data_IF_890313472097
#
_entry.id   IF_890313472097
#
_cell.length_a   1.000
_cell.length_b   1.000
_cell.length_c   1.000
_cell.angle_alpha   90.00
_cell.angle_beta   90.00
_cell.angle_gamma   90.00
#
_symmetry.space_group_name_H-M   'P 1'
#
loop_
_entity.id
_entity.type
_entity.pdbx_description
1 polymer ?
#
# COMPACT_ATOMS: atom_id res chain seq x y z
N UNK A 1 43.86 18.76 -20.39
CA UNK A 1 43.44 18.07 -19.02
C UNK A 1 41.42 17.90 -19.20
N UNK A 2 41.60 16.77 -18.70
CA UNK A 2 39.92 16.08 -19.40
C UNK A 2 39.67 14.57 -17.90
N UNK A 3 38.63 14.61 -17.99
CA UNK A 3 38.10 13.64 -17.71
C UNK A 3 36.89 12.56 -18.46
N UNK A 4 37.76 11.30 -18.25
CA UNK A 4 36.31 10.23 -19.51
C UNK A 4 36.18 9.68 -18.67
N UNK A 5 34.52 8.74 -18.71
CA UNK A 5 33.95 8.07 -18.38
C UNK A 5 34.03 6.99 -19.29
N UNK A 6 34.87 5.64 -18.71
CA UNK A 6 34.97 4.34 -19.27
C UNK A 6 34.46 3.09 -18.31
N UNK A 7 34.81 1.84 -19.03
CA UNK A 7 34.52 0.82 -18.11
C UNK A 7 36.30 0.25 -18.14
N UNK A 8 36.56 -0.92 -16.90
CA UNK A 8 37.47 -1.48 -16.88
C UNK A 8 37.83 -2.66 -18.02
N UNK A 9 38.33 -3.54 -18.18
CA UNK A 9 38.67 -4.61 -19.23
C UNK A 9 38.54 -5.16 -18.80
N UNK A 10 38.29 -5.46 -17.88
CA UNK A 10 38.14 -6.67 -16.24
C UNK A 10 37.25 -6.78 -15.31
N UNK A 11 36.68 -5.55 -15.38
CA UNK A 11 35.52 -5.64 -14.53
C UNK A 11 34.45 -4.72 -15.24
N UNK A 12 32.89 -5.07 -15.00
CA UNK A 12 32.09 -4.24 -15.32
C UNK A 12 32.21 -2.83 -14.73
N UNK A 13 33.17 -2.39 -13.61
CA UNK A 13 32.57 -1.00 -13.15
C UNK A 13 33.17 0.22 -14.24
N UNK A 14 32.40 0.95 -14.04
CA UNK A 14 32.21 2.22 -14.36
C UNK A 14 33.46 3.17 -14.10
N UNK A 15 34.66 3.29 -14.60
CA UNK A 15 35.36 5.01 -13.97
C UNK A 15 35.59 6.17 -14.71
N UNK A 16 35.72 6.97 -13.48
CA UNK A 16 36.25 8.21 -14.12
C UNK A 16 37.83 7.80 -14.17
N UNK A 17 38.50 8.28 -15.61
CA UNK A 17 39.71 8.49 -15.58
C UNK A 17 40.01 9.99 -16.19
N UNK A 18 41.11 10.20 -15.84
CA UNK A 18 41.87 11.54 -15.58
C UNK A 18 43.14 11.80 -17.17
N UNK A 19 42.51 11.96 -17.75
CA UNK A 19 43.29 12.14 -19.12
C UNK A 19 43.89 13.35 -19.15
N UNK A 20 45.51 13.32 -19.02
CA UNK A 20 46.19 14.13 -19.51
C UNK A 20 47.72 13.80 -20.31
N UNK A 21 48.34 15.27 -21.22
CA UNK A 21 49.50 14.82 -22.14
C UNK A 21 50.68 14.74 -21.75
N UNK A 22 50.99 13.64 -21.74
CA UNK A 22 52.32 13.21 -20.74
C UNK A 22 53.03 13.54 -19.48
N UNK A 23 53.27 13.10 -18.82
CA UNK A 23 54.10 13.30 -17.53
C UNK A 23 53.50 13.62 -16.37
N UNK A 24 52.50 13.63 -15.88
CA UNK A 24 51.35 13.73 -14.69
C UNK A 24 52.50 12.81 -13.35
N UNK A 25 52.80 13.63 -12.63
CA UNK A 25 53.59 13.28 -11.37
C UNK A 25 52.81 12.91 -10.25
N UNK A 26 51.46 13.54 -10.13
CA UNK A 26 50.76 13.84 -9.07
C UNK A 26 49.33 13.54 -9.43
N UNK A 27 48.24 13.07 -8.60
CA UNK A 27 46.72 13.26 -9.03
C UNK A 27 46.43 13.59 -7.42
N UNK A 28 45.25 14.27 -7.61
CA UNK A 28 44.19 14.92 -5.87
C UNK A 28 43.29 14.88 -6.61
N UNK A 29 41.54 13.87 -6.45
CA UNK A 29 40.65 14.03 -6.28
C UNK A 29 39.91 14.48 -5.45
N UNK A 30 38.72 15.17 -5.76
CA UNK A 30 37.87 15.56 -4.75
C UNK A 30 37.35 14.82 -3.77
N UNK A 31 37.65 13.24 -4.05
CA UNK A 31 36.79 11.78 -3.03
C UNK A 31 38.20 11.55 -1.81
N UNK A 32 39.59 12.48 -2.34
CA UNK A 32 41.33 12.09 -1.51
C UNK A 32 41.71 11.33 -2.31
N UNK A 33 41.17 10.40 -3.27
CA UNK A 33 41.61 9.45 -3.94
C UNK A 33 43.37 9.99 -5.15
N UNK A 34 44.28 9.49 -5.34
CA UNK A 34 45.03 9.38 -5.61
C UNK A 34 46.01 9.15 -7.06
N UNK A 35 44.91 8.30 -7.09
CA UNK A 35 45.20 6.98 -8.64
C UNK A 35 44.55 8.04 -10.11
N UNK A 36 45.06 7.62 -11.09
CA UNK A 36 44.63 8.71 -12.39
C UNK A 36 42.92 7.92 -12.86
N UNK A 37 42.61 7.28 -11.96
CA UNK A 37 40.75 6.59 -11.61
C UNK A 37 40.16 6.51 -10.72
N UNK A 38 39.12 7.14 -10.58
CA UNK A 38 37.89 6.49 -9.20
C UNK A 38 37.02 5.92 -10.10
N UNK A 39 36.83 4.77 -9.20
CA UNK A 39 34.98 4.52 -8.64
C UNK A 39 34.24 5.40 -7.99
N UNK A 40 33.06 6.08 -9.15
CA UNK A 40 32.80 7.13 -8.14
C UNK A 40 31.64 6.55 -7.78
N UNK A 41 31.69 6.90 -5.95
CA UNK A 41 30.61 6.14 -5.23
C UNK A 41 28.87 6.74 -5.56
N UNK A 42 28.53 7.71 -6.50
CA UNK A 42 26.74 7.73 -6.41
C UNK A 42 27.42 9.06 -7.44
N UNK A 43 26.13 9.62 -8.22
CA UNK A 43 25.92 10.98 -8.88
C UNK A 43 26.50 12.07 -8.39
N UNK A 44 27.16 12.53 -8.71
CA UNK A 44 27.59 13.98 -8.45
C UNK A 44 28.70 14.71 -9.26
N UNK A 45 29.78 15.80 -8.71
CA UNK A 45 30.68 16.55 -9.31
C UNK A 45 31.80 15.92 -8.56
N UNK A 46 32.45 15.16 -9.76
CA UNK A 46 34.04 15.08 -9.23
C UNK A 46 35.11 15.57 -10.06
N UNK A 47 35.91 16.13 -9.37
CA UNK A 47 36.88 17.09 -9.30
C UNK A 47 38.47 16.59 -9.49
N UNK A 48 39.81 16.60 -10.42
CA UNK A 48 40.91 16.24 -10.13
C UNK A 48 41.91 16.34 -10.26
N UNK A 49 42.77 17.25 -9.73
CA UNK A 49 43.55 18.12 -9.72
C UNK A 49 45.10 17.53 -9.97
N UNK A 50 45.64 17.54 -11.20
CA UNK A 50 47.22 16.94 -11.56
C UNK A 50 47.98 17.73 -11.55
N UNK A 51 48.84 17.27 -10.69
CA UNK A 51 50.70 18.05 -10.84
C UNK A 51 51.35 17.57 -11.61
N UNK A 52 51.99 18.32 -12.71
CA UNK A 52 53.03 18.17 -13.40
C UNK A 52 54.88 18.36 -12.75
N UNK A 53 55.49 17.07 -13.24
CA UNK A 53 57.07 17.33 -12.37
C UNK A 53 57.41 18.79 -12.25
N UNK A 54 57.08 19.52 -13.12
CA UNK A 54 58.03 20.51 -12.91
C UNK A 54 56.95 21.77 -11.85
N UNK A 55 55.74 21.29 -11.52
CA UNK A 55 55.02 22.04 -10.60
C UNK A 55 54.03 22.53 -10.85
N UNK A 56 53.88 22.58 -12.57
CA UNK A 56 52.64 22.77 -12.86
C UNK A 56 51.36 22.20 -12.44
N UNK A 57 50.00 22.81 -11.93
CA UNK A 57 48.77 22.24 -11.86
C UNK A 57 48.31 22.26 -13.01
N UNK A 58 47.04 21.21 -12.90
CA UNK A 58 46.00 21.64 -14.11
C UNK A 58 44.73 21.09 -13.66
N UNK A 59 43.26 21.46 -13.13
CA UNK A 59 42.26 20.77 -12.68
C UNK A 59 41.37 20.84 -13.87
N UNK A 60 40.18 19.20 -13.58
CA UNK A 60 39.11 19.47 -14.39
C UNK A 60 38.44 18.86 -13.68
N UNK A 61 36.83 19.15 -13.78
CA UNK A 61 35.54 18.45 -12.94
C UNK A 61 34.71 17.73 -13.99
N UNK A 62 34.22 16.72 -13.58
CA UNK A 62 32.96 15.61 -14.65
C UNK A 62 31.96 15.66 -13.49
N UNK A 63 30.76 15.78 -13.79
CA UNK A 63 29.22 15.01 -13.41
C UNK A 63 28.85 13.75 -14.06
N UNK A 64 29.53 13.06 -12.61
CA UNK A 64 29.20 11.88 -12.85
C UNK A 64 27.36 11.30 -12.29
N UNK A 65 27.11 10.21 -12.99
CA UNK A 65 25.87 9.84 -12.59
C UNK A 65 24.73 11.31 -13.22
N UNK A 66 24.89 12.69 -13.25
CA UNK A 66 24.00 12.85 -14.23
C UNK A 66 24.37 12.48 -15.97
N UNK A 67 23.28 11.64 -16.08
CA UNK A 67 22.39 11.35 -17.59
C UNK A 67 21.66 12.82 -17.76
N UNK A 68 22.44 13.80 -18.73
CA UNK A 68 21.49 14.47 -18.94
C UNK A 68 20.92 14.46 -20.07
N UNK A 69 20.34 13.11 -20.19
CA UNK A 69 19.21 12.93 -20.80
C UNK A 69 18.28 13.47 -20.11
N UNK A 70 17.22 13.83 -20.13
CA UNK A 70 16.00 13.96 -20.37
C UNK A 70 14.71 13.05 -20.43
N UNK A 71 15.22 11.92 -19.42
CA UNK A 71 14.61 10.46 -19.17
C UNK A 71 13.34 10.86 -18.97
N UNK A 72 12.09 10.62 -19.78
CA UNK A 72 11.05 11.24 -19.46
C UNK A 72 9.82 9.64 -19.19
N UNK A 73 9.07 10.13 -18.25
CA UNK A 73 7.90 8.83 -18.31
C UNK A 73 7.13 9.40 -18.50
N UNK A 74 6.87 8.39 -19.43
CA UNK A 74 5.31 8.96 -19.93
C UNK A 74 4.75 7.79 -20.85
N UNK A 75 3.75 7.95 -21.00
CA UNK A 75 2.28 6.96 -21.57
C UNK A 75 0.82 7.62 -21.80
N UNK A 76 0.61 6.56 -22.59
CA UNK A 76 -1.37 6.27 -22.51
C UNK A 76 -1.60 6.26 -21.18
N UNK A 77 -2.80 6.60 -21.03
CA UNK A 77 -3.75 5.88 -20.12
C UNK A 77 -5.08 5.45 -20.86
N UNK A 78 -5.33 4.15 -20.83
CA UNK A 78 -6.53 3.44 -21.92
C UNK A 78 -7.83 3.00 -21.20
N UNK A 79 -8.61 3.18 -21.31
CA UNK A 79 -9.86 2.39 -20.81
C UNK A 79 -10.51 1.48 -21.53
N UNK A 80 -10.01 0.06 -20.80
CA UNK A 80 -10.33 -1.00 -21.71
C UNK A 80 -11.95 -1.04 -22.33
N UNK A 81 -12.73 -1.34 -22.99
CA UNK A 81 -14.22 -1.36 -23.82
C UNK A 81 -14.63 -0.21 -23.49
N UNK A 82 -14.04 0.69 -23.68
CA UNK A 82 -14.32 2.56 -23.23
C UNK A 82 -15.85 2.49 -25.00
N UNK A 83 -16.58 3.31 -24.54
CA UNK A 83 -16.90 3.82 -25.74
C UNK A 83 -16.44 4.84 -26.33
N UNK A 84 -16.18 4.56 -28.24
CA UNK A 84 -15.72 5.71 -28.64
C UNK A 84 -15.97 7.15 -28.59
N UNK A 85 -16.90 7.36 -27.57
CA UNK A 85 -17.22 9.14 -27.60
C UNK A 85 -16.50 8.99 -25.62
N UNK A 86 -15.52 8.45 -24.85
CA UNK A 86 -15.34 8.93 -23.68
C UNK A 86 -13.82 9.40 -23.82
N UNK A 87 -13.85 10.77 -22.76
CA UNK A 87 -12.82 11.52 -22.80
C UNK A 87 -12.19 11.33 -21.46
N UNK A 88 -11.47 10.81 -21.38
CA UNK A 88 -10.74 10.24 -19.64
C UNK A 88 -10.23 11.89 -19.57
N UNK A 89 -10.41 11.92 -18.21
CA UNK A 89 -10.13 13.23 -17.23
C UNK A 89 -9.36 12.69 -15.88
N UNK A 90 -8.57 13.28 -15.58
CA UNK A 90 -7.46 12.56 -14.48
C UNK A 90 -6.21 12.89 -14.64
N UNK A 91 -5.85 12.09 -13.42
CA UNK A 91 -4.22 12.26 -13.17
C UNK A 91 -3.41 11.50 -12.96
N UNK A 92 -2.21 11.47 -13.20
CA UNK A 92 -1.61 10.79 -13.23
C UNK A 92 -0.78 10.94 -11.89
N UNK A 93 -0.54 10.64 -11.03
CA UNK A 93 0.83 10.26 -9.88
C UNK A 93 2.06 8.77 -10.33
N UNK A 94 2.85 9.83 -9.81
CA UNK A 94 4.52 9.05 -10.17
C UNK A 94 5.05 9.14 -8.34
N UNK A 95 5.38 8.23 -7.88
CA UNK A 95 5.81 7.65 -6.64
C UNK A 95 7.21 7.60 -7.04
N UNK A 96 8.37 7.81 -6.14
CA UNK A 96 9.66 7.15 -5.89
C UNK A 96 9.72 6.19 -5.26
N UNK A 97 10.31 5.08 -5.50
CA UNK A 97 10.41 4.36 -4.38
C UNK A 97 11.85 4.18 -4.22
N UNK A 98 11.56 3.78 -2.52
CA UNK A 98 12.64 3.37 -2.14
C UNK A 98 13.17 2.57 -1.35
N UNK A 99 13.68 1.46 -2.01
CA UNK A 99 14.08 -0.04 -2.27
C UNK A 99 14.86 -0.67 -0.80
N UNK A 100 15.47 0.18 -0.01
CA UNK A 100 16.19 0.21 0.92
C UNK A 100 14.94 -0.19 2.18
N UNK A 101 13.75 0.81 1.89
CA UNK A 101 13.12 1.36 3.38
C UNK A 101 11.36 0.98 2.56
N UNK A 102 11.53 0.59 1.89
CA UNK A 102 10.32 -0.23 1.38
C UNK A 102 9.32 0.67 1.33
N UNK A 103 9.62 1.89 0.75
CA UNK A 103 8.55 3.17 1.20
C UNK A 103 8.53 3.85 -0.26
N UNK A 104 7.14 4.68 -0.47
CA UNK A 104 7.05 5.39 -1.18
C UNK A 104 7.20 7.01 -1.16
N UNK A 105 7.30 7.73 -1.92
CA UNK A 105 7.15 9.09 -2.04
C UNK A 105 6.38 10.12 -2.91
N UNK A 106 5.89 10.92 -3.01
CA UNK A 106 5.12 11.54 -4.35
C UNK A 106 6.16 12.40 -4.57
N UNK A 107 6.87 11.97 -6.31
CA UNK A 107 7.52 12.49 -6.17
C UNK A 107 7.18 14.02 -7.73
N UNK A 108 5.57 13.28 -7.98
CA UNK A 108 4.65 14.47 -8.57
C UNK A 108 3.77 14.11 -9.45
N UNK A 109 3.40 14.68 -9.83
CA UNK A 109 1.70 14.15 -10.65
C UNK A 109 0.97 15.45 -11.74
N UNK A 110 0.42 14.75 -12.73
CA UNK A 110 0.64 15.23 -14.23
C UNK A 110 -0.98 15.31 -14.47
N UNK A 111 -1.68 15.56 -15.07
CA UNK A 111 -3.18 15.70 -15.56
C UNK A 111 -2.92 14.81 -16.79
N UNK A 112 -4.43 13.96 -17.17
CA UNK A 112 -4.44 13.30 -18.20
C UNK A 112 -4.36 14.22 -19.19
N UNK A 113 -4.07 14.01 -20.03
CA UNK A 113 -3.60 15.24 -21.61
C UNK A 113 -4.45 14.47 -23.32
N UNK A 114 -5.08 15.49 -23.38
CA UNK A 114 -5.51 14.47 -25.26
C UNK A 114 -3.86 13.86 -25.95
N UNK A 115 -4.10 12.90 -26.63
CA UNK A 115 -3.18 12.39 -27.49
C UNK A 115 -2.32 13.66 -28.01
N UNK A 116 -1.16 13.28 -28.34
CA UNK A 116 -0.16 14.94 -28.57
C UNK A 116 0.00 14.05 -30.38
N UNK A 117 -0.70 12.75 -30.28
CA UNK A 117 -0.12 12.22 -31.99
C UNK A 117 -1.26 12.47 -33.04
N UNK A 118 -2.30 12.66 -32.39
CA UNK A 118 -3.88 12.60 -33.18
C UNK A 118 -4.74 13.16 -32.57
N UNK A 119 -5.64 14.32 -33.34
CA UNK A 119 -6.97 15.23 -33.06
C UNK A 119 -6.82 14.64 -32.02
N UNK A 120 -7.61 15.58 -31.18
CA UNK A 120 -8.65 15.47 -30.11
C UNK A 120 -10.12 14.40 -30.65
N UNK A 121 -9.67 13.64 -29.87
CA UNK A 121 -11.44 12.47 -30.59
C UNK A 121 -11.15 11.86 -29.03
N UNK A 122 -12.44 11.78 -28.90
CA UNK A 122 -12.85 11.16 -27.28
C UNK A 122 -13.30 9.71 -27.30
N UNK A 123 -12.26 8.95 -27.94
CA UNK A 123 -11.91 7.42 -27.58
C UNK A 123 -11.25 6.71 -26.82
N UNK A 124 -11.84 7.14 -25.66
CA UNK A 124 -10.83 6.54 -24.40
C UNK A 124 -9.76 6.51 -23.95
N UNK A 125 -8.69 7.47 -24.81
CA UNK A 125 -7.53 7.67 -24.73
C UNK A 125 -6.79 9.18 -24.25
N UNK A 126 -5.97 8.76 -23.29
CA UNK A 126 -5.21 9.91 -22.82
C UNK A 126 -3.92 10.18 -22.71
N UNK A 127 -2.80 10.88 -23.04
CA UNK A 127 -1.33 11.05 -22.76
C UNK A 127 -1.00 11.32 -21.30
N UNK A 128 0.01 10.83 -20.61
CA UNK A 128 0.17 11.63 -19.38
C UNK A 128 2.18 11.77 -19.81
N UNK A 129 2.79 12.71 -19.13
CA UNK A 129 3.95 12.90 -19.43
C UNK A 129 4.62 13.56 -17.98
N UNK A 130 5.76 13.74 -17.80
CA UNK A 130 6.11 14.48 -16.46
C UNK A 130 7.58 15.23 -16.65
N UNK A 131 7.84 14.73 -18.06
CA UNK A 131 9.41 15.97 -18.44
C UNK A 131 10.26 15.25 -17.84
N UNK A 132 11.45 16.03 -17.13
CA UNK A 132 12.58 14.75 -17.11
C UNK A 132 12.06 14.75 -15.53
N UNK A 133 12.72 13.28 -15.45
CA UNK A 133 12.56 12.57 -14.24
C UNK A 133 14.27 11.39 -13.67
N UNK A 134 14.54 12.16 -12.67
CA UNK A 134 15.89 11.63 -12.21
C UNK A 134 15.83 10.20 -12.60
N UNK A 135 17.48 9.49 -12.38
CA UNK A 135 17.51 8.42 -11.98
C UNK A 135 17.01 7.70 -10.72
N UNK A 136 15.88 6.69 -10.84
CA UNK A 136 15.44 5.87 -10.24
C UNK A 136 14.57 4.69 -10.32
N UNK A 137 13.55 4.38 -9.05
CA UNK A 137 12.16 3.51 -9.49
C UNK A 137 11.08 4.25 -8.97
N UNK A 138 10.38 4.01 -9.97
CA UNK A 138 8.94 4.61 -9.56
C UNK A 138 7.93 3.97 -9.88
N UNK A 139 6.72 4.48 -9.28
CA UNK A 139 5.54 3.58 -9.43
C UNK A 139 4.36 4.76 -10.08
N UNK A 140 4.04 4.29 -11.08
CA UNK A 140 2.52 4.92 -11.61
C UNK A 140 1.27 5.17 -11.44
N UNK A 141 0.21 5.54 -11.05
CA UNK A 141 -1.11 5.46 -10.66
C UNK A 141 -1.66 6.42 -11.45
N UNK A 142 -2.80 5.57 -12.13
CA UNK A 142 -3.74 6.74 -12.90
C UNK A 142 -4.59 6.27 -12.09
N UNK A 143 -5.52 7.88 -11.95
CA UNK A 143 -6.82 8.20 -10.83
C UNK A 143 -7.39 8.83 -12.14
N UNK A 144 -8.97 8.75 -12.31
CA UNK A 144 -9.72 9.61 -12.59
C UNK A 144 -10.30 10.35 -11.57
N UNK A 145 -10.34 11.77 -12.17
CA UNK A 145 -11.23 12.40 -11.46
C UNK A 145 -12.80 12.36 -11.30
N UNK A 146 -13.04 13.12 -9.75
CA UNK A 146 -14.48 12.55 -9.71
C UNK A 146 -15.52 13.09 -10.23
N UNK A 147 -16.47 12.73 -10.79
CA UNK A 147 -17.46 13.40 -11.16
C UNK A 147 -17.00 13.25 -13.07
N UNK A 148 -16.15 12.60 -13.12
CA UNK A 148 -16.44 12.37 -14.79
C UNK A 148 -16.53 11.29 -15.78
N UNK A 149 -16.55 11.76 -17.18
CA UNK A 149 -16.54 10.09 -17.65
C UNK A 149 -15.98 8.90 -17.39
N UNK A 150 -16.22 7.86 -17.13
CA UNK A 150 -15.83 6.94 -16.50
C UNK A 150 -15.37 6.93 -15.10
N UNK A 151 -15.33 7.85 -14.04
CA UNK A 151 -14.72 7.59 -12.86
C UNK A 151 -15.05 7.46 -11.90
N UNK A 152 -16.86 6.56 -12.26
CA UNK A 152 -17.21 4.94 -11.50
C UNK A 152 -17.27 3.89 -12.23
N UNK A 153 -16.78 3.95 -13.18
CA UNK A 153 -16.95 2.49 -14.44
C UNK A 153 -15.31 2.10 -14.27
N UNK A 154 -14.18 2.90 -13.71
CA UNK A 154 -13.30 2.49 -14.00
C UNK A 154 -12.10 2.63 -12.27
N UNK A 155 -11.51 1.46 -12.54
CA UNK A 155 -10.49 2.10 -10.86
C UNK A 155 -9.28 2.51 -11.06
N UNK A 156 -8.73 2.89 -10.10
CA UNK A 156 -7.22 3.28 -9.65
C UNK A 156 -6.60 2.31 -10.60
N UNK A 157 -5.73 2.66 -11.57
CA UNK A 157 -4.49 1.68 -11.87
C UNK A 157 -3.64 1.97 -11.75
N UNK A 158 -2.51 1.19 -11.27
CA UNK A 158 -1.13 1.26 -11.54
C UNK A 158 -0.08 0.45 -12.56
N UNK A 159 0.57 1.23 -13.53
CA UNK A 159 1.53 0.83 -14.17
C UNK A 159 1.57 -0.82 -13.80
N UNK A 160 1.83 -1.83 -15.13
CA UNK A 160 1.36 -3.17 -14.62
C UNK A 160 -0.17 -3.69 -14.55
N UNK A 161 -1.16 -2.77 -14.85
CA UNK A 161 -2.49 -2.83 -14.51
C UNK A 161 -3.00 -3.48 -14.03
N UNK A 162 -2.79 -2.90 -12.04
CA UNK A 162 -2.92 -3.61 -11.30
C UNK A 162 -3.47 -2.42 -10.49
N UNK A 163 -4.59 -3.18 -9.20
CA UNK A 163 -5.29 -1.77 -8.00
C UNK A 163 -4.26 -1.71 -6.94
N UNK A 164 -3.23 -2.88 -6.77
CA UNK A 164 -2.44 -2.07 -5.25
C UNK A 164 -1.05 -1.92 -5.81
N UNK A 165 -0.49 -0.96 -5.03
CA UNK A 165 1.11 -0.48 -5.23
C UNK A 165 1.83 -1.63 -4.64
N UNK A 166 1.42 -2.67 -4.23
CA UNK A 166 2.57 -3.72 -4.09
C UNK A 166 2.33 -4.90 -5.10
N UNK A 167 1.63 -4.82 -6.37
CA UNK A 167 1.86 -5.69 -7.11
C UNK A 167 2.42 -4.79 -8.61
N UNK A 168 2.40 -3.36 -8.29
CA UNK A 168 2.81 -2.42 -9.75
C UNK A 168 4.19 -3.13 -10.01
N UNK A 169 4.18 -2.56 -11.88
CA UNK A 169 5.28 -2.74 -12.23
C UNK A 169 6.20 -1.43 -11.83
N UNK A 170 7.17 -1.98 -11.65
CA UNK A 170 8.59 -0.72 -11.54
C UNK A 170 9.34 0.18 -12.72
N UNK A 171 9.09 1.13 -12.61
CA UNK A 171 9.68 2.22 -13.72
C UNK A 171 10.76 2.05 -13.50
N UNK A 172 12.06 2.26 -14.42
CA UNK A 172 13.47 1.79 -13.63
C UNK A 172 14.14 3.35 -14.43
N UNK A 173 14.19 4.13 -14.55
CA UNK A 173 15.05 5.57 -14.65
C UNK A 173 16.89 5.42 -14.43
N UNK A 174 17.53 5.37 -16.07
CA UNK A 174 17.76 5.50 -17.29
C UNK A 174 16.50 4.49 -17.44
N UNK A 175 15.92 4.84 -18.64
CA UNK A 175 15.82 4.10 -19.73
C UNK A 175 15.71 4.32 -21.31
N UNK A 176 15.10 3.42 -21.83
CA UNK A 176 15.53 3.28 -23.77
C UNK A 176 14.38 4.65 -24.21
N UNK A 177 13.44 5.31 -23.67
CA UNK A 177 12.54 5.85 -24.50
C UNK A 177 10.95 5.33 -24.81
N UNK A 178 11.20 4.16 -24.00
CA UNK A 178 9.81 3.23 -23.32
C UNK A 178 8.47 4.48 -23.10
N UNK A 179 7.55 3.49 -23.37
CA UNK A 179 6.19 3.64 -23.12
C UNK A 179 5.90 3.23 -21.84
N UNK A 180 4.60 3.86 -21.04
CA UNK A 180 4.70 3.30 -19.62
C UNK A 180 3.19 3.28 -19.76
N UNK A 181 2.66 2.91 -20.42
CA UNK A 181 0.93 2.66 -20.64
C UNK A 181 0.37 2.39 -19.71
N UNK A 182 -1.00 2.09 -19.22
CA UNK A 182 -1.71 2.07 -17.92
C UNK A 182 -3.22 1.66 -18.61
N UNK A 183 -3.73 0.68 -18.79
CA UNK A 183 -5.11 0.18 -19.00
C UNK A 183 -6.24 -0.02 -17.75
N UNK A 184 -7.12 1.29 -17.53
CA UNK A 184 -7.76 1.42 -16.81
C UNK A 184 -8.55 -0.03 -16.41
N UNK A 185 -8.72 -0.45 -15.11
CA UNK A 185 -9.60 -1.79 -15.06
C UNK A 185 -10.27 -1.54 -14.68
N UNK A 186 -11.83 -1.76 -15.82
CA UNK A 186 -13.20 -1.93 -15.78
C UNK A 186 -13.85 -2.32 -14.50
N UNK A 187 -14.12 -1.48 -13.73
CA UNK A 187 -15.35 -2.18 -13.02
C UNK A 187 -16.67 -3.02 -13.25
N UNK A 188 -17.30 -3.50 -12.17
CA UNK A 188 -18.76 -3.97 -12.74
C UNK A 188 -19.73 -3.18 -12.24
N UNK A 189 -20.73 -3.16 -12.73
CA UNK A 189 -21.84 -2.82 -12.78
C UNK A 189 -23.01 -3.67 -11.57
N UNK A 190 -22.83 -3.20 -10.67
CA UNK A 190 -23.08 -3.94 -9.26
C UNK A 190 -25.03 -3.41 -9.31
N UNK A 191 -25.47 -4.47 -8.41
CA UNK A 191 -27.34 -3.86 -8.87
C UNK A 191 -27.74 -4.73 -7.43
N UNK A 192 -28.28 -4.97 -6.50
CA UNK A 192 -28.65 -5.62 -4.82
C UNK A 192 -28.98 -4.99 -4.31
N UNK A 193 -29.54 -5.39 -3.05
CA UNK A 193 -29.94 -4.97 -1.75
C UNK A 193 -28.75 -4.49 -0.64
N UNK A 194 -27.43 -5.23 -1.08
CA UNK A 194 -26.45 -5.13 0.04
C UNK A 194 -25.78 -3.63 0.03
N UNK A 195 -25.08 -3.34 1.48
CA UNK A 195 -24.77 -1.80 1.37
C UNK A 195 -23.34 -2.37 2.41
N UNK A 196 -22.08 -2.03 2.13
CA UNK A 196 -20.76 -1.75 2.80
C UNK A 196 -20.40 -0.53 3.40
N UNK A 197 -20.55 0.01 4.65
CA UNK A 197 -19.77 1.35 4.56
C UNK A 197 -19.19 1.61 5.52
N UNK A 198 -18.34 2.78 5.87
CA UNK A 198 -16.95 2.44 6.71
C UNK A 198 -16.79 3.92 7.17
N UNK A 199 -15.14 4.38 7.39
CA UNK A 199 -14.54 5.07 7.80
C UNK A 199 -13.15 4.65 7.57
N UNK A 200 -11.73 5.45 6.93
CA UNK A 200 -10.95 5.29 6.90
C UNK A 200 -10.19 6.86 8.24
N UNK A 201 -9.63 6.24 9.43
CA UNK A 201 -9.28 7.37 10.08
C UNK A 201 -8.09 6.82 10.51
N UNK A 202 -7.30 7.91 11.23
CA UNK A 202 -5.85 7.53 11.77
C UNK A 202 -5.87 6.70 13.07
N UNK A 203 -5.51 5.70 13.48
CA UNK A 203 -5.24 4.28 14.30
C UNK A 203 -4.22 5.21 15.43
N UNK A 204 -4.98 3.98 16.89
CA UNK A 204 -4.22 4.46 18.13
C UNK A 204 -2.98 4.60 18.44
N UNK A 205 -2.17 5.86 18.14
CA UNK A 205 -0.45 6.13 18.27
C UNK A 205 -0.32 7.67 17.62
N UNK A 206 -1.32 8.21 16.80
CA UNK A 206 -0.83 9.25 16.01
C UNK A 206 -1.64 10.88 17.37
N UNK A 207 -2.46 10.90 18.21
CA UNK A 207 -2.64 11.63 19.37
C UNK A 207 -2.89 10.84 20.33
N UNK A 208 -2.17 11.47 21.47
CA UNK A 208 -2.99 10.82 23.06
C UNK A 208 -3.96 11.08 23.39
N UNK A 209 -4.87 9.94 24.13
CA UNK A 209 -5.79 9.98 24.82
C UNK A 209 -7.02 10.03 24.44
N UNK A 210 -7.99 9.10 24.14
CA UNK A 210 -9.74 9.55 23.93
C UNK A 210 -9.57 8.57 23.44
N UNK A 211 -11.00 7.82 23.48
CA UNK A 211 -11.65 6.95 22.95
C UNK A 211 -11.91 6.99 21.71
N UNK A 212 -12.15 7.77 21.52
CA UNK A 212 -12.90 8.50 19.90
C UNK A 212 -11.85 8.31 18.57
N UNK A 213 -12.50 8.01 17.52
CA UNK A 213 -11.63 7.44 16.19
C UNK A 213 -10.68 8.81 16.22
N UNK A 214 -9.48 8.33 16.11
CA UNK A 214 -8.57 9.05 15.13
C UNK A 214 -8.78 10.00 14.19
N UNK A 215 -7.92 10.99 13.83
CA UNK A 215 -8.54 11.96 12.46
C UNK A 215 -8.58 11.03 11.29
N UNK A 216 -10.05 11.96 10.53
CA UNK A 216 -10.70 11.51 9.55
C UNK A 216 -8.95 11.16 7.90
N UNK A 217 -9.05 10.50 7.26
CA UNK A 217 -8.04 10.02 6.44
C UNK A 217 -8.65 10.41 5.28
N UNK A 218 -8.69 11.81 4.83
CA UNK A 218 -9.97 11.91 3.19
C UNK A 218 -8.91 11.24 2.37
N UNK A 219 -9.18 10.95 0.92
CA UNK A 219 -9.14 10.51 0.07
C UNK A 219 -7.89 9.61 -0.51
N UNK A 220 -8.42 8.60 0.71
CA UNK A 220 -7.86 7.27 0.69
C UNK A 220 -8.64 6.53 -0.22
N UNK A 221 -8.10 5.57 -1.24
CA UNK A 221 -8.48 4.65 -2.20
C UNK A 221 -9.23 3.37 -1.30
N UNK A 222 -9.97 3.15 -1.01
CA UNK A 222 -11.05 1.94 -0.80
C UNK A 222 -11.33 1.23 -2.20
N UNK A 223 -10.89 0.09 -1.98
CA UNK A 223 -11.04 -0.73 -3.33
C UNK A 223 -12.11 -2.05 -2.94
N UNK A 224 -12.80 -2.39 -3.82
CA UNK A 224 -13.66 -3.79 -3.39
C UNK A 224 -13.39 -4.80 -4.53
N UNK A 225 -13.29 -6.01 -4.04
CA UNK A 225 -13.14 -7.15 -5.07
C UNK A 225 -13.78 -8.27 -4.75
N UNK A 226 -14.50 -9.40 -5.46
CA UNK A 226 -15.71 -10.18 -5.14
C UNK A 226 -14.65 -11.09 -4.20
N UNK A 227 -15.05 -12.46 -4.34
CA UNK A 227 -14.88 -13.28 -3.66
C UNK A 227 -13.34 -14.52 -4.30
N UNK A 228 -13.18 -14.15 -5.42
CA UNK A 228 -12.34 -14.84 -6.27
C UNK A 228 -11.36 -13.36 -6.62
N UNK A 229 -10.87 -12.61 -5.99
CA UNK A 229 -10.40 -11.18 -5.98
C UNK A 229 -10.45 -10.23 -7.34
N UNK A 230 -11.22 -10.49 -8.02
CA UNK A 230 -11.42 -9.71 -9.23
C UNK A 230 -12.11 -8.20 -8.89
N UNK A 231 -11.69 -7.25 -9.13
CA UNK A 231 -11.63 -5.60 -8.96
C UNK A 231 -13.20 -5.29 -9.33
N UNK A 232 -13.81 -4.94 -8.40
CA UNK A 232 -15.72 -4.83 -8.65
C UNK A 232 -15.51 -3.08 -8.51
N UNK A 233 -15.10 -2.18 -8.00
CA UNK A 233 -15.06 -0.88 -7.34
C UNK A 233 -14.27 -0.06 -6.92
N UNK A 234 -14.50 1.22 -6.66
CA UNK A 234 -13.73 1.75 -5.77
C UNK A 234 -14.21 3.09 -4.94
N UNK A 235 -13.91 3.45 -3.77
CA UNK A 235 -14.40 4.46 -3.08
C UNK A 235 -13.24 5.67 -2.75
N UNK A 236 -13.24 6.61 -2.97
CA UNK A 236 -12.40 7.43 -2.09
C UNK A 236 -12.81 8.46 -1.03
N UNK A 237 -12.01 7.90 -0.03
CA UNK A 237 -12.77 8.43 1.90
C UNK A 237 -13.34 9.95 1.44
N UNK A 238 -14.02 10.21 1.71
CA UNK A 238 -14.49 11.70 1.88
C UNK A 238 -13.72 12.82 3.04
N UNK A 239 -14.16 13.61 3.83
CA UNK A 239 -13.27 14.54 4.30
C UNK A 239 -13.59 14.54 6.02
N UNK A 240 -14.80 13.46 6.31
CA UNK A 240 -14.80 12.76 7.59
C UNK A 240 -14.35 11.29 7.53
N UNK A 241 -14.02 10.91 6.41
CA UNK A 241 -12.42 9.62 6.38
C UNK A 241 -14.06 8.64 5.85
N UNK A 242 -15.24 8.58 5.36
CA UNK A 242 -15.97 7.72 5.28
C UNK A 242 -16.09 7.54 3.97
N UNK A 243 -16.81 5.71 3.68
CA UNK A 243 -17.03 5.70 2.32
C UNK A 243 -18.32 4.61 2.15
N UNK A 244 -18.77 4.36 0.82
CA UNK A 244 -19.97 3.73 0.69
C UNK A 244 -20.24 2.84 -0.19
N UNK A 245 -20.12 1.71 -0.85
CA UNK A 245 -20.75 0.98 -1.32
C UNK A 245 -22.30 0.82 -1.21
N UNK A 246 -23.13 1.04 -2.47
CA UNK A 246 -24.24 0.68 -2.15
C UNK A 246 -24.90 -0.22 -3.54
N UNK A 247 -25.94 -1.01 -3.55
CA UNK A 247 -25.95 -1.79 -4.68
C UNK A 247 -25.35 -3.17 -4.75
N UNK A 248 -25.11 -3.48 -3.87
CA UNK A 248 -24.23 -4.94 -3.45
C UNK A 248 -25.15 -5.81 -3.65
N UNK A 249 -24.66 -6.94 -4.73
CA UNK A 249 -25.44 -8.54 -4.45
C UNK A 249 -25.15 -8.92 -3.03
N UNK A 250 -26.04 -10.09 -3.15
CA UNK A 250 -25.47 -10.88 -1.62
C UNK A 250 -24.23 -11.58 -2.20
N UNK A 251 -23.07 -11.42 -1.15
CA UNK A 251 -21.95 -12.37 -1.49
C UNK A 251 -20.76 -11.93 -0.88
N UNK A 252 -19.70 -12.59 -0.85
CA UNK A 252 -18.43 -12.34 -0.52
C UNK A 252 -17.47 -11.39 -0.67
N UNK A 253 -16.81 -10.24 -0.16
CA UNK A 253 -16.32 -9.60 -0.57
C UNK A 253 -15.12 -9.00 0.20
N UNK A 254 -14.01 -8.63 -0.62
CA UNK A 254 -12.50 -8.00 0.11
C UNK A 254 -12.57 -6.71 0.02
N UNK A 255 -12.22 -6.02 0.97
CA UNK A 255 -12.16 -4.81 0.87
C UNK A 255 -10.48 -4.21 1.10
N UNK A 256 -9.93 -3.52 0.22
CA UNK A 256 -7.97 -3.08 0.70
C UNK A 256 -8.19 -1.38 0.95
N UNK A 257 -8.00 -0.52 1.10
CA UNK A 257 -7.91 0.63 1.72
C UNK A 257 -6.36 0.58 1.04
N UNK A 258 -5.89 1.25 -0.49
CA UNK A 258 -4.61 1.40 -1.04
C UNK A 258 -3.96 3.16 -0.81
N UNK A 259 -3.26 2.83 0.05
CA UNK A 259 -2.70 4.16 0.34
C UNK A 259 -1.12 3.86 -0.37
N UNK A 260 -0.32 4.30 -1.12
CA UNK A 260 1.00 4.39 -1.33
C UNK A 260 1.84 4.34 -0.31
N UNK A 261 2.28 3.29 0.13
CA UNK A 261 3.70 3.28 0.81
C UNK A 261 3.53 2.74 1.98
N UNK A 262 2.36 2.32 2.00
CA UNK A 262 1.23 1.82 3.78
C UNK A 262 0.83 0.36 3.23
N UNK A 263 1.46 -0.62 3.70
CA UNK A 263 1.52 -1.86 3.46
C UNK A 263 -0.39 -2.32 3.97
N UNK A 264 -1.54 -3.02 3.20
CA UNK A 264 -2.76 -3.19 3.44
C UNK A 264 -3.19 -4.20 3.86
N UNK A 265 -3.54 -4.99 5.48
CA UNK A 265 -4.18 -5.85 5.38
C UNK A 265 -5.90 -6.06 4.75
N UNK A 266 -6.30 -6.89 3.92
CA UNK A 266 -7.45 -7.05 3.42
C UNK A 266 -8.58 -7.42 4.94
N UNK A 267 -9.81 -6.63 4.54
CA UNK A 267 -10.88 -6.93 5.14
C UNK A 267 -11.93 -7.65 4.40
N UNK A 268 -12.31 -9.31 4.69
CA UNK A 268 -13.34 -10.04 4.17
C UNK A 268 -14.75 -9.62 4.86
N UNK A 269 -15.81 -9.53 4.19
CA UNK A 269 -17.01 -9.55 4.51
C UNK A 269 -18.20 -10.19 3.99
N UNK A 270 -19.06 -10.63 4.00
CA UNK A 270 -20.47 -11.37 3.90
C UNK A 270 -21.88 -10.69 3.81
N UNK A 271 -22.61 -10.08 2.72
CA UNK A 271 -23.37 -9.44 2.61
C UNK A 271 -24.86 -10.66 2.47
N UNK A 272 -25.41 -10.88 3.42
CA UNK A 272 -26.46 -11.97 2.56
C UNK A 272 -28.07 -10.97 3.52
N UNK A 273 -29.03 -11.86 3.10
CA UNK A 273 -30.76 -11.29 3.41
C UNK A 273 -31.02 -11.28 5.08
N UNK A 274 -29.98 -11.90 6.00
CA UNK A 274 -30.14 -11.36 7.38
C UNK A 274 -29.19 -10.38 8.06
N UNK A 275 -28.44 -9.86 7.02
CA UNK A 275 -27.14 -8.66 7.21
C UNK A 275 -27.22 -8.25 6.00
N UNK A 276 -28.20 -7.28 5.59
CA UNK A 276 -28.04 -6.54 4.06
C UNK A 276 -27.11 -5.37 4.39
N UNK A 277 -26.60 -4.66 5.18
CA UNK A 277 -25.57 -3.54 5.54
C UNK A 277 -24.43 -4.46 6.65
N UNK A 278 -23.10 -3.79 5.84
CA UNK A 278 -22.17 -3.92 6.83
C UNK A 278 -21.16 -2.94 6.91
N UNK A 279 -20.64 -2.44 8.16
CA UNK A 279 -20.33 -1.58 8.12
C UNK A 279 -18.31 -2.03 8.91
N UNK A 280 -17.40 -1.13 7.94
CA UNK A 280 -15.94 -1.65 8.35
C UNK A 280 -15.38 -0.82 8.13
N UNK A 281 -14.50 -0.49 9.60
CA UNK A 281 -13.77 0.54 9.66
C UNK A 281 -11.87 0.49 9.13
N UNK A 282 -11.03 1.42 8.75
CA UNK A 282 -10.10 1.02 8.37
C UNK A 282 -8.88 2.18 9.38
N UNK A 283 -8.32 1.61 10.19
CA UNK A 283 -7.27 2.37 10.78
C UNK A 283 -5.90 2.23 10.17
N UNK A 284 -5.44 3.80 10.42
CA UNK A 284 -4.01 4.15 8.75
C UNK A 284 -3.13 4.43 10.17
N UNK A 285 -2.12 3.90 10.53
CA UNK A 285 -0.78 3.97 11.35
C UNK A 285 0.67 4.34 10.69
N UNK A 286 1.64 4.16 10.75
CA UNK A 286 3.21 4.34 10.30
C UNK A 286 3.70 2.75 9.97
N UNK A 287 2.75 1.94 10.80
CA UNK A 287 3.41 0.41 10.11
C UNK A 287 2.21 -0.06 8.65
N UNK A 288 1.27 0.93 8.39
CA UNK A 288 0.42 0.55 7.59
C UNK A 288 -1.16 0.64 7.65
N UNK A 289 -2.00 -0.20 7.09
CA UNK A 289 -3.35 0.39 6.99
C UNK A 289 -4.25 -1.57 7.38
N UNK A 290 -5.02 -1.35 8.92
CA UNK A 290 -5.02 -2.02 9.46
C UNK A 290 -6.65 -2.48 9.68
N UNK A 291 -7.56 -3.27 9.85
CA UNK A 291 -8.84 -3.32 9.79
C UNK A 291 -9.27 -3.23 11.22
N UNK A 292 -10.11 -2.55 11.55
CA UNK A 292 -10.31 -2.01 13.14
C UNK A 292 -10.76 -3.75 13.95
N UNK A 293 -11.39 -4.59 13.00
CA UNK A 293 -11.53 -5.91 13.10
C UNK A 293 -10.08 -6.80 13.68
N UNK A 294 -8.96 -6.52 13.26
CA UNK A 294 -7.45 -7.39 13.42
C UNK A 294 -7.39 -7.20 15.06
N UNK A 295 -8.02 -6.12 15.90
CA UNK A 295 -7.71 -6.06 17.30
C UNK A 295 -8.60 -7.50 18.03
N UNK A 296 -9.55 -8.00 17.44
CA UNK A 296 -10.22 -9.26 17.75
C UNK A 296 -9.29 -10.70 17.34
N UNK A 297 -8.91 -10.84 16.35
CA UNK A 297 -8.01 -11.93 15.87
C UNK A 297 -6.81 -11.83 16.15
N UNK A 298 -5.67 -10.84 16.70
CA UNK A 298 -5.00 -11.10 17.43
C UNK A 298 -4.92 -11.84 19.11
N UNK A 299 -6.18 -11.72 19.56
CA UNK A 299 -6.91 -12.50 20.79
C UNK A 299 -6.37 -13.72 20.90
N UNK A 300 -5.01 -13.89 21.40
CA UNK A 300 -4.27 -15.31 21.66
C UNK A 300 -5.77 -16.30 22.75
N UNK A 301 -6.78 -17.30 22.20
CA UNK A 301 -7.64 -17.25 23.75
C UNK A 301 -6.85 -18.85 23.73
N UNK A 302 -6.58 -19.01 24.86
CA UNK A 302 -6.04 -20.19 26.48
C UNK A 302 -7.15 -20.21 26.46
N UNK A 303 -7.54 -22.32 26.95
CA UNK A 303 -8.57 -22.62 27.68
C UNK A 303 -7.98 -23.56 28.56
N UNK A 304 -8.14 -23.92 30.00
CA UNK A 304 -7.26 -24.53 30.89
C UNK A 304 -8.52 -24.89 32.22
N UNK A 305 -8.82 -26.19 32.89
CA UNK A 305 -8.28 -27.24 32.09
C UNK A 305 -9.20 -28.04 31.43
N UNK A 306 -8.07 -28.52 30.22
CA UNK A 306 -9.81 -29.14 29.58
C UNK A 306 -9.14 -30.88 29.82
N UNK A 307 -10.24 -31.71 30.30
CA UNK A 307 -11.15 -31.55 30.48
C UNK A 307 -11.22 -30.17 31.74
N UNK A 308 -12.26 -29.44 32.01
CA UNK A 308 -12.80 -28.46 33.00
C UNK A 308 -13.55 -29.43 33.72
N UNK A 309 -12.99 -28.67 35.38
CA UNK A 309 -13.92 -28.98 36.40
C UNK A 309 -15.32 -28.17 37.04
N UNK A 310 -15.13 -27.72 37.78
CA UNK A 310 -16.26 -26.48 38.56
C UNK A 310 -15.95 -25.14 37.24
N UNK A 311 -14.42 -24.61 37.30
CA UNK A 311 -14.41 -23.81 36.93
C UNK A 311 -13.62 -23.89 35.39
N UNK A 312 -13.64 -22.99 34.21
CA UNK A 312 -13.00 -22.47 33.54
C UNK A 312 -11.50 -21.22 33.31
N UNK A 313 -10.59 -21.79 33.35
CA UNK A 313 -9.94 -20.44 32.87
C UNK A 313 -9.76 -20.11 31.87
N UNK A 314 -10.17 -18.70 31.20
CA UNK A 314 -9.33 -18.40 30.22
C UNK A 314 -8.16 -17.49 30.34
N UNK A 315 -7.27 -17.11 29.18
CA UNK A 315 -6.56 -16.28 28.88
C UNK A 315 -7.21 -15.67 27.86
N UNK A 316 -6.47 -14.45 27.45
CA UNK A 316 -7.19 -13.94 26.76
C UNK A 316 -5.93 -13.34 26.60
N UNK A 317 -5.12 -12.93 25.25
CA UNK A 317 -3.92 -11.96 25.00
C UNK A 317 -4.03 -10.96 23.96
N UNK A 318 -4.95 -9.65 24.58
CA UNK A 318 -5.52 -8.40 23.34
C UNK A 318 -4.53 -7.64 23.15
N UNK A 319 -4.92 -6.67 21.61
CA UNK A 319 -3.66 -6.03 21.25
C UNK A 319 -4.39 -4.72 21.42
N UNK A 320 -5.95 -4.52 22.10
CA UNK A 320 -6.22 -3.38 22.69
C UNK A 320 -7.43 -3.43 23.89
N UNK A 321 -7.67 -2.62 24.23
CA UNK A 321 -8.80 -2.36 25.60
C UNK A 321 -10.36 -2.92 24.95
N UNK A 322 -10.82 -3.92 25.24
CA UNK A 322 -11.85 -4.18 24.54
C UNK A 322 -13.21 -4.77 25.68
N UNK A 323 -14.34 -4.38 25.24
CA UNK A 323 -15.48 -4.84 26.30
C UNK A 323 -15.81 -6.15 25.20
N UNK A 324 -15.66 -7.25 25.99
CA UNK A 324 -16.79 -8.18 25.28
C UNK A 324 -17.58 -9.12 26.01
N UNK A 325 -18.56 -9.74 24.97
CA UNK A 325 -19.33 -10.65 25.84
C UNK A 325 -19.06 -12.35 25.99
N UNK A 326 -18.85 -12.88 26.97
CA UNK A 326 -18.18 -14.00 26.82
C UNK A 326 -19.12 -15.29 27.51
N UNK A 327 -19.42 -16.30 26.22
CA UNK A 327 -20.69 -16.68 26.79
C UNK A 327 -19.89 -18.40 26.51
N UNK A 328 -20.63 -19.39 27.31
CA UNK A 328 -20.89 -21.10 26.86
C UNK A 328 -21.45 -21.26 26.26
N UNK A 329 -21.53 -21.97 24.89
CA UNK A 329 -22.28 -22.21 24.02
C UNK A 329 -22.33 -24.16 24.03
N UNK A 330 -23.43 -24.82 23.64
CA UNK A 330 -23.60 -26.44 23.39
C UNK A 330 -23.09 -26.39 22.29
N UNK A 331 -22.50 -27.77 21.28
CA UNK A 331 -22.75 -27.94 20.86
C UNK A 331 -23.68 -27.60 19.27
N UNK A 332 -25.29 -27.25 20.05
CA UNK A 332 -26.10 -26.97 18.85
C UNK A 332 -26.35 -25.71 18.74
N UNK A 333 -25.69 -24.71 19.48
CA UNK A 333 -25.74 -23.46 19.30
C UNK A 333 -26.76 -22.56 20.25
N UNK A 334 -27.16 -23.38 21.36
CA UNK A 334 -27.60 -22.91 22.61
C UNK A 334 -26.83 -22.32 23.45
N UNK A 335 -26.85 -21.09 24.31
CA UNK A 335 -26.04 -20.24 25.05
C UNK A 335 -26.37 -20.43 26.26
N UNK A 336 -25.47 -21.09 27.22
CA UNK A 336 -25.80 -21.67 28.52
C UNK A 336 -25.23 -20.75 29.58
N UNK A 337 -24.01 -19.80 29.23
CA UNK A 337 -23.78 -18.85 30.03
C UNK A 337 -23.38 -17.74 29.16
N UNK A 338 -23.15 -16.09 29.73
CA UNK A 338 -23.07 -15.06 29.16
C UNK A 338 -22.92 -13.89 29.99
N UNK A 339 -21.75 -13.75 29.86
CA UNK A 339 -20.93 -12.56 30.98
C UNK A 339 -20.33 -11.17 30.00
N UNK A 340 -20.20 -9.74 30.43
CA UNK A 340 -19.92 -9.01 30.11
C UNK A 340 -18.53 -8.90 30.45
N UNK A 341 -17.28 -8.69 29.78
CA UNK A 341 -15.73 -8.52 30.39
C UNK A 341 -15.27 -7.28 29.67
N UNK A 342 -14.44 -6.87 31.10
CA UNK A 342 -13.29 -5.59 30.07
C UNK A 342 -12.07 -6.64 29.91
N UNK A 343 -11.81 -6.47 28.80
CA UNK A 343 -10.49 -7.13 28.53
C UNK A 343 -9.57 -6.21 28.35
N UNK A 344 -8.14 -5.97 28.98
CA UNK A 344 -7.06 -4.70 28.57
C UNK A 344 -6.73 -5.61 27.51
N UNK A 345 -6.01 -4.52 26.91
CA UNK A 345 -4.29 -4.78 26.12
C UNK A 345 -3.76 -5.52 27.06
N UNK A 346 -2.91 -6.60 26.07
CA UNK A 346 -2.01 -7.41 26.72
C UNK A 346 -2.78 -8.55 27.16
N UNK A 347 -2.63 -9.43 28.47
CA UNK A 347 -2.68 -10.77 28.67
C UNK A 347 -3.94 -10.40 29.94
N UNK A 348 -4.94 -10.75 29.23
CA UNK A 348 -6.00 -10.83 30.72
C UNK A 348 -6.26 -12.55 30.97
N UNK A 349 -6.85 -12.64 32.27
CA UNK A 349 -7.22 -14.18 32.71
C UNK A 349 -8.68 -13.57 33.57
N UNK A 350 -9.43 -14.74 33.23
CA UNK A 350 -10.71 -14.71 34.17
C UNK A 350 -11.24 -16.15 34.49
N UNK A 351 -12.12 -16.49 34.77
CA UNK A 351 -13.09 -18.03 35.33
C UNK A 351 -13.91 -17.76 34.91
N UNK A 352 -14.61 -18.69 33.96
CA UNK A 352 -16.79 -18.85 33.78
C UNK A 352 -16.75 -20.67 34.61
N UNK A 353 -17.82 -19.90 35.38
CA UNK A 353 -18.57 -21.52 35.95
C UNK A 353 -18.94 -22.23 34.93
N UNK A 354 -18.53 -23.55 35.28
CA UNK A 354 -18.98 -25.05 34.14
C UNK A 354 -19.35 -25.94 35.30
N UNK A 355 -19.93 -25.61 36.54
CA UNK A 355 -20.09 -26.73 37.59
C UNK A 355 -21.54 -27.31 37.47
N UNK A 356 -22.27 -26.55 36.92
CA UNK A 356 -23.82 -26.76 36.16
C UNK A 356 -24.12 -27.39 35.19
N UNK A 357 -22.71 -27.49 34.29
CA UNK A 357 -22.83 -28.52 32.53
C UNK A 357 -22.82 -29.58 32.98
N UNK A 358 -23.08 -30.67 32.40
CA UNK A 358 -23.37 -31.85 31.96
C UNK A 358 -21.65 -32.19 31.64
N UNK A 359 -21.36 -33.57 31.94
CA UNK A 359 -20.04 -33.82 31.09
C UNK A 359 -20.72 -33.64 29.81
N UNK A 360 -19.69 -33.42 28.39
CA UNK A 360 -20.02 -33.23 27.07
C UNK A 360 -18.40 -32.60 26.24
N UNK A 361 -19.05 -31.69 25.59
CA UNK A 361 -18.34 -30.56 24.75
C UNK A 361 -18.68 -29.64 24.61
N UNK A 362 -18.37 -28.49 24.90
CA UNK A 362 -19.13 -27.05 24.77
C UNK A 362 -18.28 -26.17 24.16
N UNK A 363 -18.65 -25.40 23.65
CA UNK A 363 -18.26 -23.77 22.66
C UNK A 363 -17.58 -22.82 23.83
N UNK A 364 -16.68 -22.28 24.13
CA UNK A 364 -16.30 -20.90 24.72
C UNK A 364 -16.48 -19.84 23.43
N UNK A 365 -17.10 -18.68 23.40
CA UNK A 365 -17.25 -17.91 22.67
C UNK A 365 -17.09 -16.57 23.05
N UNK A 366 -15.84 -15.54 22.60
CA UNK A 366 -15.16 -14.49 22.74
C UNK A 366 -16.21 -13.93 21.65
N UNK A 367 -17.45 -12.59 22.18
CA UNK A 367 -17.77 -11.58 21.12
C UNK A 367 -17.89 -10.03 21.75
N UNK A 368 -17.18 -9.43 20.60
CA UNK A 368 -17.11 -8.23 20.99
C UNK A 368 -18.36 -7.27 19.84
N UNK A 369 -19.19 -6.62 19.80
CA UNK A 369 -20.42 -6.71 18.62
C UNK A 369 -20.74 -7.79 18.19
N UNK A 370 -20.58 -7.45 16.74
CA UNK A 370 -20.84 -8.60 15.53
C UNK A 370 -19.49 -9.51 15.18
N UNK A 371 -18.30 -9.24 16.43
CA UNK A 371 -17.05 -10.08 16.16
C UNK A 371 -16.81 -11.55 17.05
N UNK A 372 -16.93 -12.20 16.76
CA UNK A 372 -16.91 -13.28 17.37
C UNK A 372 -15.76 -14.84 17.17
N UNK A 373 -15.13 -14.89 18.65
CA UNK A 373 -14.06 -16.05 18.47
C UNK A 373 -14.49 -17.01 18.99
N UNK A 374 -14.29 -18.47 18.80
CA UNK A 374 -14.66 -19.61 19.52
C UNK A 374 -13.76 -20.38 19.62
N UNK A 375 -13.50 -21.16 21.15
CA UNK A 375 -12.93 -22.12 21.64
C UNK A 375 -13.23 -23.11 21.93
N UNK A 376 -13.30 -24.56 21.27
CA UNK A 376 -13.78 -25.35 22.39
C UNK A 376 -12.88 -26.26 23.52
N UNK A 377 -14.04 -26.40 24.26
CA UNK A 377 -13.27 -27.29 25.95
C UNK A 377 -14.73 -28.50 25.99
N UNK A 378 -13.93 -29.37 26.24
CA UNK A 378 -14.61 -30.75 27.43
C UNK A 378 -15.00 -30.34 28.93
N UNK A 379 -16.03 -30.59 28.72
CA UNK A 379 -16.89 -30.98 30.59
C UNK A 379 -16.70 -32.30 31.38
N UNK A 380 -15.84 -31.97 32.33
CA UNK A 380 -15.65 -33.68 32.82
C UNK A 380 -16.59 -33.75 34.09
#
# INVERSE_FOLDING_TARGET
MDIVETVFPNSFDTVLMAVVPANAYYYQWSTGDSLPYIVPSGPGTYCVTVTHSSGCTASACYEYGQMFGNFTVKGFVTAEGSSPNLTLQGTVYLYEYDSTAAALTLYGQTALLPDPTLPPQPNGNAYYDFGAVPQGEYLALALLAPNTPGSDDYLPTYYGDVQTWQEASHIIVPHNGQLFNITLTKGDSLSGPGTINGFVSEGPGFHGGGNDRGDAVEGATVLLFDEDEKPLSYRLSASDGGYTFEELPYGTYKLVVDIPGLPATAAWVTISPDQAAITVNFDVNDQGVTNAREAILNAAISLWPNPAGQTLQVRVNATENLNATVEIISTLGQVLRSEQKAIAAGETNFSMDTGRLSPGIYLLSLRNGNERIVRRFAKK
#
